data_IF_821410100765
#
_entry.id   IF_821410100765
#
_cell.length_a   1.000
_cell.length_b   1.000
_cell.length_c   1.000
_cell.angle_alpha   90.00
_cell.angle_beta   90.00
_cell.angle_gamma   90.00
#
_symmetry.space_group_name_H-M   'P 1'
#
loop_
_entity.id
_entity.type
_entity.pdbx_description
1 polymer ?
#
# COMPACT_ATOMS: atom_id res chain seq x y z
N UNK A 1 -20.14 9.29 35.21
CA UNK A 1 -19.61 7.55 34.65
C UNK A 1 -18.92 8.36 33.63
N UNK A 2 -17.33 7.96 34.36
CA UNK A 2 -16.19 7.98 33.45
C UNK A 2 -15.56 7.03 32.62
N UNK A 3 -15.34 6.30 31.76
CA UNK A 3 -14.66 5.14 31.44
C UNK A 3 -13.91 5.37 30.53
N UNK A 4 -12.52 6.37 31.04
CA UNK A 4 -11.47 6.33 30.64
C UNK A 4 -10.76 4.44 30.94
N UNK A 5 -10.46 3.90 29.75
CA UNK A 5 -10.09 2.36 29.82
C UNK A 5 -8.84 2.53 28.44
N UNK A 6 -7.65 2.91 28.68
CA UNK A 6 -6.67 2.51 29.32
C UNK A 6 -6.40 1.31 28.36
N UNK A 7 -5.58 1.47 27.15
CA UNK A 7 -5.03 0.28 26.80
C UNK A 7 -3.53 1.01 26.80
N UNK A 8 -2.92 0.25 28.16
CA UNK A 8 -1.59 0.13 28.47
C UNK A 8 -0.86 -1.05 27.26
N UNK A 9 -0.21 -0.64 26.24
CA UNK A 9 0.76 -1.57 25.18
C UNK A 9 2.07 -1.76 26.18
N UNK A 10 2.38 -2.70 26.50
CA UNK A 10 3.54 -2.82 27.06
C UNK A 10 4.50 -2.38 25.48
N UNK A 11 6.08 -2.41 25.87
CA UNK A 11 6.58 -1.80 25.01
C UNK A 11 7.53 -3.28 24.58
N UNK A 12 7.64 -4.04 25.13
CA UNK A 12 8.50 -5.32 24.61
C UNK A 12 8.03 -7.09 23.95
N UNK A 13 6.49 -6.48 23.69
CA UNK A 13 5.79 -7.31 22.32
C UNK A 13 6.12 -7.25 21.48
N UNK A 14 6.92 -6.00 20.95
CA UNK A 14 7.16 -5.48 20.13
C UNK A 14 8.55 -6.27 18.93
N UNK A 15 9.06 -7.09 20.06
CA UNK A 15 10.41 -8.05 19.27
C UNK A 15 10.09 -9.19 18.81
N UNK A 16 8.44 -9.69 18.25
CA UNK A 16 8.75 -10.81 17.56
C UNK A 16 7.46 -10.68 16.34
N UNK A 17 7.19 -9.08 16.15
CA UNK A 17 6.56 -8.33 15.03
C UNK A 17 7.22 -8.12 14.13
N UNK A 18 8.81 -8.49 14.18
CA UNK A 18 9.74 -7.63 13.35
C UNK A 18 10.21 -8.86 12.35
N UNK A 19 9.62 -9.59 12.43
CA UNK A 19 10.39 -10.75 11.49
C UNK A 19 9.51 -11.42 10.49
N UNK A 20 8.61 -10.20 9.68
CA UNK A 20 7.76 -10.37 8.49
C UNK A 20 8.07 -9.44 7.63
N UNK A 21 8.88 -8.55 7.49
CA UNK A 21 9.65 -7.66 6.82
C UNK A 21 10.05 -8.45 5.46
N UNK A 22 8.85 -8.63 4.58
CA UNK A 22 9.82 -9.59 3.10
C UNK A 22 9.47 -8.28 2.09
N UNK A 23 8.93 -7.33 2.12
CA UNK A 23 9.57 -6.57 1.00
C UNK A 23 9.68 -4.83 1.01
N UNK A 24 9.60 -4.49 2.12
CA UNK A 24 10.28 -2.86 2.20
C UNK A 24 11.96 -2.71 2.57
N UNK A 25 12.85 -2.64 2.06
CA UNK A 25 14.13 -2.28 2.58
C UNK A 25 14.10 -1.42 3.56
N UNK A 26 15.03 -1.10 4.29
CA UNK A 26 15.59 -0.44 5.36
C UNK A 26 15.05 1.24 5.13
N UNK A 27 15.38 1.59 3.78
CA UNK A 27 15.15 2.97 3.53
C UNK A 27 13.63 2.81 2.64
N UNK A 28 12.65 2.01 2.51
CA UNK A 28 11.26 2.45 1.96
C UNK A 28 10.41 2.65 3.55
N UNK A 29 10.90 1.86 4.87
CA UNK A 29 10.66 2.60 6.05
C UNK A 29 11.15 3.80 6.73
N UNK A 30 12.06 4.18 6.01
CA UNK A 30 12.36 5.45 6.63
C UNK A 30 11.19 6.73 5.83
N UNK A 31 11.13 6.24 5.01
CA UNK A 31 10.05 7.25 3.74
C UNK A 31 8.48 7.14 4.41
N UNK A 32 7.97 5.97 4.89
CA UNK A 32 6.69 5.65 5.52
C UNK A 32 6.44 6.53 6.72
N UNK A 33 7.86 6.58 7.65
CA UNK A 33 7.88 7.47 8.90
C UNK A 33 7.91 8.72 8.27
N UNK A 34 8.11 9.40 7.52
CA UNK A 34 8.28 10.84 6.97
C UNK A 34 7.09 10.68 5.98
N UNK A 35 6.21 10.21 5.52
CA UNK A 35 5.02 10.12 4.80
C UNK A 35 4.17 10.22 6.47
N UNK A 36 4.08 9.56 7.33
CA UNK A 36 3.06 9.83 8.79
C UNK A 36 3.41 11.04 9.12
N UNK A 37 4.40 11.93 8.62
CA UNK A 37 4.96 13.29 9.07
C UNK A 37 4.33 14.36 8.55
N UNK A 38 3.39 14.08 7.39
CA UNK A 38 2.83 14.67 6.38
C UNK A 38 4.00 15.27 5.35
N UNK A 39 4.94 14.29 5.40
CA UNK A 39 6.41 15.15 3.90
C UNK A 39 5.49 13.59 3.08
N UNK A 40 5.66 14.97 1.79
CA UNK A 40 5.21 13.79 0.34
C UNK A 40 6.62 12.78 0.11
N UNK A 41 5.97 11.63 -0.17
CA UNK A 41 7.42 10.47 -0.64
C UNK A 41 6.48 9.98 -1.56
N UNK A 42 7.92 9.40 -2.16
CA UNK A 42 7.65 8.69 -3.65
C UNK A 42 8.57 7.40 -3.46
N UNK A 43 8.12 6.48 -3.61
CA UNK A 43 8.82 5.37 -3.44
C UNK A 43 8.54 4.66 -4.89
N UNK A 44 9.72 3.91 -5.86
CA UNK A 44 9.55 3.05 -7.02
C UNK A 44 9.96 1.88 -5.88
N UNK A 45 9.46 0.76 -6.65
CA UNK A 45 9.83 -0.50 -6.24
C UNK A 45 9.17 -1.48 -7.10
N UNK A 46 9.48 -2.47 -7.38
CA UNK A 46 9.58 -4.06 -7.79
C UNK A 46 8.70 -4.82 -7.65
N UNK A 47 7.43 -5.07 -7.65
CA UNK A 47 6.54 -6.09 -7.42
C UNK A 47 6.35 -7.48 -8.52
N UNK A 48 6.18 -8.68 -7.48
CA UNK A 48 6.12 -9.48 -8.56
C UNK A 48 4.84 -10.24 -7.56
N UNK A 49 4.06 -11.24 -8.10
CA UNK A 49 2.91 -11.90 -7.75
C UNK A 49 2.82 -12.30 -6.46
N UNK A 50 4.04 -13.32 -5.87
CA UNK A 50 4.22 -13.14 -4.20
C UNK A 50 3.84 -12.44 -3.24
N UNK A 51 3.60 -10.79 -4.02
CA UNK A 51 3.80 -9.72 -2.81
C UNK A 51 1.92 -9.34 -3.14
N UNK A 52 2.21 -9.98 -1.98
CA UNK A 52 0.35 -10.53 -2.06
C UNK A 52 -0.20 -9.16 -0.40
N UNK A 53 -1.13 -8.34 -0.95
CA UNK A 53 -1.97 -7.48 0.08
C UNK A 53 -0.87 -6.09 0.15
N UNK A 54 -0.29 -6.03 -0.84
CA UNK A 54 0.56 -4.78 -1.02
C UNK A 54 -0.47 -3.41 -0.74
N UNK A 55 0.12 -2.07 0.00
CA UNK A 55 -0.55 -1.30 0.16
C UNK A 55 -1.55 -1.26 1.64
N UNK A 56 -1.54 -2.89 1.83
CA UNK A 56 -2.65 -2.86 3.45
C UNK A 56 -2.20 -2.11 4.71
N UNK A 57 -0.81 -2.42 4.64
CA UNK A 57 0.10 -2.39 5.85
C UNK A 57 0.50 -0.90 6.15
N UNK A 58 0.44 -0.10 4.99
CA UNK A 58 0.69 1.49 5.18
C UNK A 58 -0.33 2.38 5.41
N UNK A 59 -1.46 1.61 4.66
CA UNK A 59 -3.17 2.50 4.90
C UNK A 59 -3.74 2.28 6.18
N UNK A 60 -3.23 0.76 6.91
CA UNK A 60 -3.52 0.54 8.11
C UNK A 60 -2.81 1.68 9.33
N UNK A 61 -1.51 2.15 8.92
CA UNK A 61 -0.77 2.78 9.65
C UNK A 61 -1.43 4.41 9.71
N UNK A 62 -1.66 4.37 8.33
CA UNK A 62 -2.54 5.85 8.07
C UNK A 62 -3.76 5.70 9.09
N UNK A 63 -4.50 5.22 8.67
CA UNK A 63 -5.61 5.14 9.33
C UNK A 63 -5.35 4.76 10.94
N UNK A 64 -4.41 4.25 11.60
CA UNK A 64 -4.17 3.72 12.65
C UNK A 64 -3.91 5.41 13.71
N UNK A 65 -3.46 6.45 12.46
CA UNK A 65 -2.79 7.82 13.28
C UNK A 65 -3.86 8.96 12.62
N UNK A 66 -4.35 8.80 11.89
CA UNK A 66 -5.23 9.79 11.23
C UNK A 66 -6.79 9.04 10.70
N UNK A 67 -6.99 8.59 11.18
CA UNK A 67 -8.45 7.75 11.14
C UNK A 67 -8.96 8.05 9.64
N UNK A 68 -10.06 8.41 9.36
CA UNK A 68 -10.91 8.17 7.92
C UNK A 68 -9.88 9.37 7.08
N UNK A 69 -10.17 10.71 8.20
CA UNK A 69 -9.55 11.71 7.20
C UNK A 69 -7.96 11.92 6.26
N UNK A 70 -7.52 10.42 6.72
CA UNK A 70 -6.18 9.99 6.21
C UNK A 70 -4.94 11.08 6.10
N UNK A 71 -4.37 11.32 5.05
CA UNK A 71 -2.85 12.60 4.81
C UNK A 71 -3.87 13.22 3.69
N UNK A 72 -3.33 14.55 3.14
CA UNK A 72 -2.96 15.44 2.55
C UNK A 72 -3.36 14.31 0.96
N UNK A 73 -3.93 14.47 -0.21
CA UNK A 73 -4.00 13.71 -1.52
C UNK A 73 -2.80 13.62 -2.19
N UNK A 74 -2.12 12.74 -2.51
CA UNK A 74 -0.90 12.34 -3.04
C UNK A 74 0.41 12.13 -2.14
N UNK A 75 -0.02 11.97 -0.51
CA UNK A 75 1.04 12.30 0.04
C UNK A 75 2.51 10.78 0.09
N UNK A 76 1.34 10.18 -0.04
CA UNK A 76 2.21 8.41 -0.60
C UNK A 76 1.85 8.25 -1.57
N UNK A 77 2.95 8.66 -2.84
CA UNK A 77 3.15 7.83 -4.30
C UNK A 77 3.91 6.88 -4.28
N UNK A 78 3.84 5.78 -4.32
CA UNK A 78 4.28 4.25 -4.41
C UNK A 78 3.91 4.19 -6.23
N UNK A 79 5.66 4.04 -7.26
CA UNK A 79 5.32 3.98 -8.56
C UNK A 79 6.02 1.99 -7.93
N UNK A 80 5.16 1.11 -8.38
CA UNK A 80 5.46 -0.12 -9.04
C UNK A 80 5.63 -0.85 -10.08
N UNK A 81 6.72 -1.75 -10.47
CA UNK A 81 7.10 -2.57 -12.10
C UNK A 81 6.60 -3.35 -11.81
N UNK A 82 5.93 -4.63 -12.55
CA UNK A 82 5.97 -5.67 -12.33
C UNK A 82 4.64 -6.14 -11.83
N UNK A 83 3.91 -7.31 -11.38
CA UNK A 83 2.85 -8.09 -11.27
C UNK A 83 2.42 -8.06 -9.92
N UNK A 84 1.67 -7.06 -9.50
CA UNK A 84 0.72 -7.11 -8.34
C UNK A 84 0.24 -8.75 -8.13
N UNK A 85 0.18 -8.59 -6.60
CA UNK A 85 -0.12 -10.30 -6.20
C UNK A 85 -1.47 -9.98 -5.86
N UNK A 86 -1.79 -11.25 -5.12
CA UNK A 86 -3.90 -11.07 -4.95
C UNK A 86 -4.13 -9.66 -3.62
N UNK A 87 -5.07 -9.29 -4.13
CA UNK A 87 -5.59 -8.48 -3.30
C UNK A 87 -4.74 -7.10 -2.58
N UNK A 88 -4.13 -6.54 -4.26
CA UNK A 88 -3.18 -5.46 -4.11
C UNK A 88 -3.92 -4.22 -4.21
N UNK A 89 -3.20 -3.44 -3.41
CA UNK A 89 -3.93 -1.86 -2.69
C UNK A 89 -5.34 -2.42 -1.98
N UNK A 90 -5.36 -3.55 -1.09
CA UNK A 90 -6.43 -4.01 -0.40
C UNK A 90 -6.83 -2.56 1.14
N UNK A 91 -7.46 -2.38 0.89
CA UNK A 91 -7.88 -1.24 2.39
C UNK A 91 -6.46 0.06 2.50
N UNK A 92 -6.84 0.75 1.09
CA UNK A 92 -5.65 1.78 0.81
C UNK A 92 -6.65 3.18 1.70
N UNK A 93 -5.67 3.69 2.20
CA UNK A 93 -6.35 5.05 3.27
C UNK A 93 -6.13 5.83 2.03
N UNK A 94 -7.15 6.88 2.71
CA UNK A 94 -6.87 8.63 1.98
C UNK A 94 -5.61 9.56 1.77
N UNK A 95 -5.41 9.88 0.71
CA UNK A 95 -3.54 10.42 1.09
C UNK A 95 -2.48 9.24 0.04
N UNK A 96 -3.04 7.96 -0.11
CA UNK A 96 -2.16 7.21 -0.89
C UNK A 96 -2.70 6.75 -1.99
N UNK A 97 -1.62 6.79 -2.88
CA UNK A 97 -1.41 6.14 -4.50
C UNK A 97 -0.44 5.37 -4.79
N UNK A 98 -1.14 4.14 -5.24
CA UNK A 98 0.00 3.33 -5.99
C UNK A 98 -0.75 3.72 -7.55
N UNK A 99 0.74 3.12 -8.00
CA UNK A 99 0.68 3.39 -9.92
C UNK A 99 1.46 1.55 -10.35
N UNK A 100 0.65 1.30 -10.44
CA UNK A 100 0.93 -0.17 -10.91
C UNK A 100 1.27 0.01 -12.71
N UNK A 101 3.17 -0.44 -12.89
CA UNK A 101 3.41 -0.68 -14.24
C UNK A 101 3.48 -2.12 -14.59
N UNK A 102 2.68 -2.36 -15.33
CA UNK A 102 2.02 -4.13 -15.21
C UNK A 102 1.08 -4.39 -15.08
N UNK A 103 0.75 -5.96 -14.77
CA UNK A 103 -0.49 -6.00 -14.55
C UNK A 103 -1.07 -6.85 -13.02
N UNK A 104 -2.19 -6.99 -12.65
CA UNK A 104 -2.23 -7.47 -11.18
C UNK A 104 -3.40 -8.63 -11.58
N UNK A 105 -3.16 -9.72 -9.93
CA UNK A 105 -4.11 -10.44 -10.11
C UNK A 105 -5.45 -10.02 -9.32
N UNK A 106 -6.05 -11.27 -8.75
CA UNK A 106 -7.38 -10.57 -8.17
C UNK A 106 -7.57 -10.11 -7.04
N UNK A 107 -8.88 -9.41 -7.12
CA UNK A 107 -9.05 -8.88 -5.58
C UNK A 107 -7.88 -7.59 -5.31
N UNK A 108 -7.75 -6.81 -6.86
CA UNK A 108 -7.10 -5.70 -6.90
C UNK A 108 -8.37 -4.79 -6.08
N UNK A 109 -7.96 -3.33 -5.31
CA UNK A 109 -8.80 -2.59 -4.19
C UNK A 109 -9.81 -2.87 -3.46
N UNK A 110 -9.95 -4.41 -2.80
CA UNK A 110 -10.33 -4.65 -2.10
C UNK A 110 -10.20 -3.91 -0.74
N UNK A 111 -11.80 -3.59 -0.68
CA UNK A 111 -12.07 -2.29 0.58
C UNK A 111 -11.70 -0.86 0.58
N UNK A 112 -11.57 -0.04 -0.23
CA UNK A 112 -10.23 0.78 -0.70
C UNK A 112 -11.12 2.02 -0.08
N UNK A 113 -10.37 2.37 0.74
CA UNK A 113 -11.39 3.57 1.52
C UNK A 113 -10.64 5.28 1.26
N UNK A 114 -11.23 5.45 -0.22
CA UNK A 114 -10.49 6.83 -0.18
C UNK A 114 -9.09 6.65 -1.09
N UNK A 115 -8.19 5.71 -1.14
CA UNK A 115 -6.93 5.55 -2.11
C UNK A 115 -7.25 5.77 -3.12
N UNK A 116 -5.92 5.97 -3.95
CA UNK A 116 -6.15 5.69 -5.35
C UNK A 116 -5.20 4.64 -6.21
N UNK A 117 -5.48 4.21 -7.05
CA UNK A 117 -4.85 2.39 -7.84
C UNK A 117 -5.12 2.87 -9.05
N UNK A 118 -4.02 2.94 -9.92
CA UNK A 118 -3.66 2.96 -11.27
C UNK A 118 -3.03 1.86 -11.58
N UNK A 119 -3.71 0.85 -12.13
CA UNK A 119 -2.90 -0.15 -13.11
C UNK A 119 -3.18 0.54 -14.56
N UNK A 120 -1.26 0.28 -15.06
CA UNK A 120 -1.26 0.37 -16.56
C UNK A 120 -0.29 -0.46 -17.35
N UNK A 121 -0.03 -0.62 -18.61
CA UNK A 121 0.69 -1.83 -18.63
C UNK A 121 2.31 -0.69 -18.97
N UNK A 122 3.54 -1.50 -19.21
CA UNK A 122 4.67 -0.30 -19.48
C UNK A 122 4.54 0.16 -20.69
N UNK A 123 5.31 1.04 -21.01
CA UNK A 123 5.30 1.98 -22.15
C UNK A 123 6.17 1.56 -23.12
N UNK A 124 6.63 0.20 -23.18
CA UNK A 124 7.21 -0.54 -23.97
C UNK A 124 6.32 -1.45 -24.97
N UNK A 125 5.07 -1.67 -23.92
CA UNK A 125 4.50 -3.33 -23.99
C UNK A 125 3.57 -3.16 -25.29
N UNK A 126 4.14 -3.93 -26.53
CA UNK A 126 3.02 -4.04 -27.41
C UNK A 126 2.08 -4.14 -27.62
N UNK A 127 1.12 -4.79 -26.08
CA UNK A 127 -0.17 -4.82 -26.17
C UNK A 127 -0.94 -3.64 -26.17
N UNK A 128 -2.16 -3.89 -26.64
CA UNK A 128 -3.26 -3.25 -26.95
C UNK A 128 -4.11 -3.47 -25.51
N UNK A 129 -4.12 -2.25 -24.24
CA UNK A 129 -4.47 -2.34 -23.29
C UNK A 129 -6.07 -2.64 -23.24
N UNK A 130 -6.93 -2.40 -24.60
CA UNK A 130 -8.32 -2.76 -24.60
C UNK A 130 -8.72 -4.11 -24.90
N UNK A 131 -7.43 -5.09 -25.22
CA UNK A 131 -8.13 -6.07 -25.89
C UNK A 131 -7.35 -7.04 -25.10
N UNK A 132 -6.75 -7.01 -24.34
CA UNK A 132 -5.63 -7.64 -23.08
C UNK A 132 -6.09 -7.58 -21.68
N UNK A 133 -6.39 -8.68 -20.97
CA UNK A 133 -6.61 -8.60 -19.38
C UNK A 133 -5.49 -7.70 -18.83
N UNK A 134 -5.65 -6.76 -18.15
CA UNK A 134 -4.46 -6.22 -16.95
C UNK A 134 -5.02 -6.06 -15.50
N UNK A 135 -5.67 -7.52 -14.98
CA UNK A 135 -6.42 -8.35 -14.25
C UNK A 135 -6.88 -9.54 -14.77
N UNK A 136 -5.63 -10.51 -14.10
CA UNK A 136 -5.65 -11.74 -14.42
C UNK A 136 -6.00 -12.81 -13.20
N UNK A 137 -7.61 -13.00 -13.06
CA UNK A 137 -8.09 -14.19 -11.96
C UNK A 137 -7.66 -15.40 -12.61
N UNK A 138 -6.87 -15.72 -11.40
CA UNK A 138 -6.50 -16.99 -11.28
C UNK A 138 -6.74 -17.40 -9.94
#
# INVERSE_FOLDING_TARGET
MSCKNRIQRNPSSVSLFLLRLLLIGQSDRFEMRRAIQHEKVRIDLPVKNINRAMGAMPAGRVAERYGHAGLPDDTIHIEAKGTGGQSFGAFLAHGITIRLLGETNDYVDKGLADGKIIVAPPPESPIVPENNICYHFV
#
